data_IF_976876937604
#
_entry.id   IF_976876937604
#
_cell.length_a   1.000
_cell.length_b   1.000
_cell.length_c   1.000
_cell.angle_alpha   90.00
_cell.angle_beta   90.00
_cell.angle_gamma   90.00
#
_symmetry.space_group_name_H-M   'P 1'
#
loop_
_entity.id
_entity.type
_entity.pdbx_description
1 polymer ?
#
# COMPACT_ATOMS: atom_id res chain seq x y z
N UNK A 1 -14.89 4.97 -13.03
CA UNK A 1 -14.80 6.14 -12.80
C UNK A 1 -13.82 6.80 -11.65
N UNK A 2 -12.72 7.76 -12.37
CA UNK A 2 -11.54 8.28 -11.88
C UNK A 2 -12.12 9.10 -10.58
N UNK A 3 -11.93 8.40 -9.98
CA UNK A 3 -12.01 8.57 -8.36
C UNK A 3 -10.16 9.28 -7.86
N UNK A 4 -9.32 8.52 -9.15
CA UNK A 4 -7.77 9.65 -8.44
C UNK A 4 -7.72 11.22 -8.13
N UNK A 5 -8.35 11.49 -9.00
CA UNK A 5 -8.12 12.89 -9.49
C UNK A 5 -8.46 14.09 -8.08
N UNK A 6 -9.20 13.53 -7.02
CA UNK A 6 -9.95 14.63 -6.26
C UNK A 6 -9.48 14.64 -4.56
N UNK A 7 -8.45 14.00 -4.15
CA UNK A 7 -7.64 14.00 -3.25
C UNK A 7 -5.95 14.24 -3.09
N UNK A 8 -6.10 15.05 -2.61
CA UNK A 8 -4.67 15.68 -1.69
C UNK A 8 -4.09 14.60 -1.08
N UNK A 9 -3.33 14.16 -2.54
CA UNK A 9 -2.23 12.49 -2.27
C UNK A 9 -1.04 12.79 -1.76
N UNK A 10 -0.44 14.14 -1.02
CA UNK A 10 0.49 14.56 -0.82
C UNK A 10 1.05 14.84 0.65
N UNK A 11 -0.03 14.19 1.79
CA UNK A 11 -0.22 15.01 2.61
C UNK A 11 1.02 14.41 3.78
N UNK A 12 1.08 15.35 4.97
CA UNK A 12 2.75 14.97 5.73
C UNK A 12 2.22 14.04 6.56
N UNK A 13 0.72 13.06 6.49
CA UNK A 13 0.10 12.04 6.97
C UNK A 13 0.56 10.72 6.48
N UNK A 14 1.18 10.99 5.31
CA UNK A 14 2.00 10.11 4.74
C UNK A 14 3.10 9.01 5.56
N UNK A 15 3.55 9.90 5.61
CA UNK A 15 4.89 9.49 7.01
C UNK A 15 4.33 9.44 8.63
N UNK A 16 3.17 9.65 9.11
CA UNK A 16 3.06 9.17 9.79
C UNK A 16 2.19 8.19 10.28
N UNK A 17 1.46 7.22 8.65
CA UNK A 17 1.03 6.19 9.04
C UNK A 17 1.90 4.91 8.42
N UNK A 18 3.04 5.32 7.66
CA UNK A 18 4.41 4.50 7.52
C UNK A 18 4.94 4.45 9.10
N UNK A 19 4.94 5.40 9.29
CA UNK A 19 6.06 5.12 10.94
C UNK A 19 4.98 4.37 11.65
N UNK A 20 3.31 4.24 11.66
CA UNK A 20 2.78 4.04 12.84
C UNK A 20 2.62 2.57 12.55
N UNK A 21 2.54 2.05 11.22
CA UNK A 21 2.59 0.58 10.71
C UNK A 21 4.34 -0.08 11.58
N UNK A 22 5.17 0.82 11.16
CA UNK A 22 6.42 0.49 11.68
C UNK A 22 6.52 0.39 13.00
N UNK A 23 5.82 1.01 13.74
CA UNK A 23 5.66 1.13 15.66
C UNK A 23 4.81 0.01 15.70
N UNK A 24 3.82 -0.97 15.14
CA UNK A 24 3.00 -1.70 15.07
C UNK A 24 4.63 -3.43 15.03
N UNK A 25 5.02 -3.25 13.67
CA UNK A 25 5.82 -3.89 13.57
C UNK A 25 6.61 -4.16 14.92
N UNK A 26 7.11 -3.20 15.16
CA UNK A 26 8.22 -3.02 16.32
C UNK A 26 7.81 -3.68 17.96
N UNK A 27 6.24 -3.46 18.04
CA UNK A 27 5.62 -4.16 18.97
C UNK A 27 5.52 -5.49 18.89
N UNK A 28 5.09 -6.22 17.69
CA UNK A 28 5.42 -7.31 17.55
C UNK A 28 6.66 -8.23 17.65
N UNK A 29 7.35 -7.48 17.07
CA UNK A 29 8.97 -8.19 17.13
C UNK A 29 9.46 -7.97 19.12
N UNK A 30 9.31 -7.09 19.67
CA UNK A 30 9.03 -7.56 21.09
C UNK A 30 8.39 -8.33 21.80
N UNK A 31 7.19 -8.31 21.47
CA UNK A 31 6.57 -9.48 21.74
C UNK A 31 7.27 -11.11 21.21
N UNK A 32 7.50 -10.92 20.60
CA UNK A 32 8.11 -12.36 19.64
C UNK A 32 9.60 -12.69 20.42
N UNK A 33 10.43 -11.86 20.58
CA UNK A 33 11.55 -11.74 21.60
C UNK A 33 11.67 -12.14 22.86
N UNK A 34 10.55 -11.50 23.37
CA UNK A 34 10.27 -11.76 24.59
C UNK A 34 9.54 -13.70 24.75
N UNK A 35 8.87 -13.55 24.34
CA UNK A 35 8.31 -14.98 23.91
C UNK A 35 9.14 -16.33 23.26
N UNK A 36 10.78 -15.82 22.92
CA UNK A 36 11.66 -16.48 22.26
C UNK A 36 12.72 -16.64 23.82
N UNK A 37 13.02 -15.65 24.59
CA UNK A 37 13.38 -15.60 26.04
C UNK A 37 13.20 -15.80 27.05
N UNK A 38 11.85 -16.20 27.30
CA UNK A 38 10.64 -17.12 28.03
C UNK A 38 11.02 -18.76 27.86
N UNK A 39 11.74 -18.63 26.61
CA UNK A 39 11.51 -20.67 26.37
C UNK A 39 10.84 -21.16 26.16
N UNK A 40 9.83 -20.63 25.53
CA UNK A 40 8.01 -21.68 25.22
C UNK A 40 8.09 -22.39 24.48
N UNK A 41 7.74 -23.42 24.99
CA UNK A 41 7.57 -24.80 24.12
C UNK A 41 6.92 -23.90 23.09
N UNK A 42 7.33 -25.02 21.54
CA UNK A 42 6.20 -24.67 20.09
C UNK A 42 4.92 -24.42 20.20
N UNK A 43 4.42 -25.77 21.14
CA UNK A 43 2.92 -26.12 21.10
C UNK A 43 2.51 -26.53 22.57
N UNK A 44 2.83 -25.58 23.09
CA UNK A 44 2.78 -25.30 24.97
C UNK A 44 1.12 -24.67 24.70
N UNK A 45 0.50 -25.03 25.89
CA UNK A 45 -0.71 -24.13 25.61
C UNK A 45 -1.09 -24.35 26.94
N UNK A 46 -0.15 -24.24 28.13
CA UNK A 46 -0.12 -23.93 29.55
C UNK A 46 -0.58 -22.39 30.24
N UNK A 47 -1.04 -22.06 29.59
CA UNK A 47 -1.18 -20.80 30.04
C UNK A 47 0.16 -19.47 30.09
N UNK A 48 1.31 -19.50 29.67
CA UNK A 48 2.22 -18.94 29.65
C UNK A 48 1.75 -17.27 29.15
N UNK A 49 2.45 -16.38 29.74
CA UNK A 49 2.11 -15.14 29.66
C UNK A 49 2.99 -14.24 29.41
N UNK A 50 3.44 -13.24 28.15
CA UNK A 50 4.02 -12.48 27.77
C UNK A 50 3.79 -11.22 27.41
N UNK A 51 4.03 -10.34 28.25
CA UNK A 51 3.44 -8.97 28.65
C UNK A 51 1.92 -8.79 28.77
N UNK A 52 0.96 -9.62 29.67
CA UNK A 52 0.12 -9.98 29.96
C UNK A 52 -0.92 -10.37 28.49
N UNK A 53 -0.45 -11.07 27.37
CA UNK A 53 -0.90 -12.18 26.66
C UNK A 53 -0.09 -13.17 26.80
N UNK A 54 -1.37 -14.53 26.18
CA UNK A 54 -0.76 -15.61 26.14
C UNK A 54 -0.18 -15.97 24.95
N UNK A 55 1.26 -16.95 25.12
CA UNK A 55 1.91 -16.62 23.85
C UNK A 55 2.68 -18.37 23.98
N UNK A 56 2.93 -18.84 23.05
CA UNK A 56 3.62 -20.24 22.76
C UNK A 56 5.05 -19.80 21.75
N UNK A 57 5.70 -20.95 21.45
CA UNK A 57 6.69 -20.72 20.32
C UNK A 57 6.17 -20.17 18.95
N UNK A 58 5.01 -21.04 18.75
CA UNK A 58 4.66 -20.88 17.75
C UNK A 58 4.03 -19.48 17.51
N UNK A 59 2.86 -18.79 17.90
CA UNK A 59 2.85 -17.27 18.52
C UNK A 59 3.80 -16.44 18.14
N UNK A 60 5.02 -16.84 18.70
CA UNK A 60 6.40 -15.65 18.64
C UNK A 60 6.73 -15.91 17.36
N UNK A 61 6.74 -17.20 16.74
CA UNK A 61 7.77 -17.32 15.49
C UNK A 61 6.82 -16.27 14.88
N UNK A 62 5.49 -16.56 14.18
CA UNK A 62 4.35 -15.59 13.24
C UNK A 62 4.57 -14.32 13.89
N UNK A 63 4.70 -13.79 15.55
CA UNK A 63 4.93 -12.22 15.36
C UNK A 63 6.10 -12.04 14.61
N UNK A 64 7.03 -12.70 15.18
CA UNK A 64 8.24 -12.30 14.29
C UNK A 64 8.40 -11.96 13.21
N UNK A 65 7.99 -13.37 12.52
CA UNK A 65 7.70 -13.02 10.58
C UNK A 65 6.56 -11.74 10.57
N UNK A 66 5.77 -11.20 10.79
CA UNK A 66 5.19 -10.46 10.85
C UNK A 66 5.20 -9.01 11.13
N UNK A 67 6.16 -9.18 12.00
CA UNK A 67 6.56 -7.62 12.41
C UNK A 67 7.80 -7.56 11.72
N UNK A 68 8.69 -7.83 10.97
CA UNK A 68 9.66 -7.76 9.39
C UNK A 68 9.04 -7.65 8.78
N UNK A 69 8.31 -8.44 8.64
CA UNK A 69 7.07 -7.94 7.15
C UNK A 69 6.26 -6.45 7.17
N UNK A 70 6.46 -6.03 8.40
CA UNK A 70 5.75 -4.79 8.45
C UNK A 70 6.38 -3.41 8.34
N UNK A 71 7.87 -3.72 9.21
CA UNK A 71 9.28 -2.50 8.77
C UNK A 71 9.60 -2.77 7.25
N UNK A 72 9.64 -4.05 7.06
CA UNK A 72 9.92 -4.47 5.49
C UNK A 72 9.17 -3.51 4.82
N UNK A 73 7.69 -3.72 5.02
CA UNK A 73 6.90 -2.80 4.05
C UNK A 73 7.17 -1.43 4.39
N UNK A 74 7.39 -0.69 5.74
CA UNK A 74 7.60 0.64 5.84
C UNK A 74 9.21 1.01 5.50
N UNK A 75 10.21 0.28 5.14
CA UNK A 75 11.30 0.59 4.50
C UNK A 75 10.93 0.70 2.89
N UNK A 76 10.28 -0.05 2.43
CA UNK A 76 9.57 -0.25 0.95
C UNK A 76 9.16 0.81 0.58
N UNK A 77 8.18 1.14 1.43
CA UNK A 77 7.04 2.49 1.44
C UNK A 77 5.94 1.95 0.01
N UNK A 78 5.33 2.89 -0.24
CA UNK A 78 4.39 3.20 -1.39
C UNK A 78 3.26 2.29 -1.39
N UNK A 79 2.45 1.69 -2.58
CA UNK A 79 1.47 0.99 -2.79
C UNK A 79 1.62 -0.28 -1.97
N UNK A 80 3.18 -0.84 -2.56
CA UNK A 80 3.52 -2.30 -1.68
C UNK A 80 3.36 -2.22 -0.08
N UNK A 81 3.90 -1.13 0.62
CA UNK A 81 3.75 -1.26 1.72
C UNK A 81 1.88 -1.06 2.50
N UNK A 82 1.33 -0.42 1.56
CA UNK A 82 -0.21 -0.40 2.01
C UNK A 82 -1.08 -1.33 1.74
N UNK A 83 -0.90 -2.10 0.61
CA UNK A 83 -1.04 -3.46 0.17
C UNK A 83 -0.89 -4.86 1.35
N UNK A 84 0.35 -4.53 1.93
CA UNK A 84 0.82 -5.35 2.65
C UNK A 84 0.44 -5.24 4.16
N UNK A 85 0.13 -3.94 4.57
CA UNK A 85 -0.51 -3.76 5.73
C UNK A 85 -2.31 -4.15 6.04
N UNK A 86 -2.67 -3.62 4.70
CA UNK A 86 -4.24 -4.22 4.70
C UNK A 86 -4.38 -5.61 4.37
N UNK A 87 -3.75 -6.23 4.42
CA UNK A 87 -3.65 -7.50 3.66
C UNK A 87 -3.25 -8.49 5.58
N UNK A 88 -2.21 -7.68 6.12
CA UNK A 88 -1.81 -8.04 7.20
C UNK A 88 -2.69 -8.04 8.90
N UNK A 89 -3.15 -6.48 8.24
CA UNK A 89 -4.25 -6.25 9.56
C UNK A 89 -5.51 -6.95 9.00
N UNK A 90 -6.06 -7.23 7.61
CA UNK A 90 -7.22 -7.82 7.66
C UNK A 90 -6.96 -9.23 8.57
N UNK A 91 -5.86 -9.72 8.07
CA UNK A 91 -5.84 -11.14 8.66
C UNK A 91 -5.46 -11.07 10.70
N UNK A 92 -5.03 -10.02 10.88
CA UNK A 92 -5.58 -9.68 12.41
C UNK A 92 -6.49 -9.57 12.85
N UNK A 93 -7.57 -9.15 11.97
CA UNK A 93 -9.21 -8.83 12.50
C UNK A 93 -9.68 -10.13 12.08
N UNK A 94 -9.26 -10.61 11.07
CA UNK A 94 -10.12 -12.22 11.10
C UNK A 94 -9.59 -12.78 11.91
N UNK A 95 -8.45 -13.76 12.73
CA UNK A 95 -7.61 -14.22 13.41
C UNK A 95 -8.30 -13.86 15.27
N UNK A 96 -8.63 -12.61 15.06
CA UNK A 96 -9.53 -12.35 16.14
C UNK A 96 -10.70 -12.94 16.26
N UNK A 97 -11.35 -13.10 15.64
CA UNK A 97 -12.49 -13.34 15.39
C UNK A 97 -12.50 -15.22 15.32
N UNK A 98 -11.62 -15.89 14.42
CA UNK A 98 -11.34 -16.99 14.19
C UNK A 98 -11.20 -17.63 16.21
N UNK A 99 -10.61 -16.84 16.94
CA UNK A 99 -10.15 -17.32 17.99
C UNK A 99 -10.85 -16.63 19.06
N UNK A 100 -11.71 -16.14 18.92
CA UNK A 100 -13.30 -16.21 19.73
C UNK A 100 -13.71 -16.76 19.54
N UNK A 101 -14.10 -17.62 18.82
CA UNK A 101 -14.64 -19.30 18.67
C UNK A 101 -13.82 -20.36 19.18
N UNK A 102 -12.79 -19.86 19.13
CA UNK A 102 -11.19 -21.37 19.64
C UNK A 102 -10.77 -21.04 20.77
N UNK A 103 -11.43 -20.29 21.77
CA UNK A 103 -10.53 -20.05 23.25
C UNK A 103 -10.69 -21.28 23.88
N UNK A 104 -12.06 -21.73 24.05
CA UNK A 104 -11.55 -23.30 25.22
C UNK A 104 -12.18 -24.28 24.34
N UNK A 105 -11.76 -24.31 23.03
CA UNK A 105 -11.30 -25.23 22.37
C UNK A 105 -10.14 -25.83 22.41
N UNK A 106 -10.03 -27.41 22.20
CA UNK A 106 -8.45 -28.01 21.74
C UNK A 106 -8.01 -27.71 20.70
N UNK A 107 -8.27 -26.69 19.76
CA UNK A 107 -8.09 -26.35 18.09
C UNK A 107 -7.29 -25.00 18.56
N UNK A 108 -7.37 -24.58 19.79
CA UNK A 108 -6.53 -23.11 20.20
C UNK A 108 -4.94 -23.63 20.24
N UNK A 109 -4.28 -23.91 19.30
CA UNK A 109 -3.05 -24.34 19.16
C UNK A 109 -2.10 -23.18 19.36
N UNK A 110 -2.54 -21.72 19.20
CA UNK A 110 -1.55 -20.53 19.07
C UNK A 110 -1.99 -20.48 20.98
N UNK A 111 -2.52 -20.80 21.54
CA UNK A 111 -2.92 -20.38 23.06
C UNK A 111 -3.56 -19.06 22.88
N UNK A 112 -4.25 -18.84 22.58
CA UNK A 112 -4.92 -17.36 22.57
C UNK A 112 -5.92 -17.46 23.31
N UNK A 113 -5.63 -16.35 24.11
CA UNK A 113 -6.50 -15.80 25.32
C UNK A 113 -7.23 -14.67 24.81
N UNK A 114 -8.20 -14.09 25.82
CA UNK A 114 -9.45 -12.62 25.49
C UNK A 114 -8.34 -11.75 25.23
N UNK A 115 -7.33 -11.95 25.91
CA UNK A 115 -6.63 -10.08 25.93
C UNK A 115 -5.73 -10.88 24.49
N UNK A 116 -5.71 -11.86 23.89
CA UNK A 116 -4.55 -11.63 22.77
C UNK A 116 -6.00 -11.36 21.44
N UNK A 117 -7.40 -12.00 21.63
CA UNK A 117 -8.39 -11.76 20.91
C UNK A 117 -8.35 -9.71 20.69
N UNK A 118 -8.18 -9.37 21.60
CA UNK A 118 -8.68 -8.22 22.28
C UNK A 118 -7.70 -7.32 21.11
N UNK A 119 -6.37 -7.82 21.56
CA UNK A 119 -4.92 -7.39 20.65
C UNK A 119 -5.22 -7.10 19.43
N UNK A 120 -5.82 -8.79 18.72
CA UNK A 120 -5.85 -8.78 17.18
C UNK A 120 -6.48 -7.99 16.60
N UNK A 121 -7.57 -7.74 17.42
CA UNK A 121 -8.86 -6.95 16.58
C UNK A 121 -8.17 -5.13 16.77
N UNK A 122 -7.79 -4.61 18.41
CA UNK A 122 -6.57 -3.23 18.23
C UNK A 122 -5.41 -3.32 17.15
N UNK A 123 -4.79 -4.33 17.04
CA UNK A 123 -3.79 -4.46 15.92
C UNK A 123 -4.27 -4.26 14.56
N UNK A 124 -4.96 -5.24 14.19
CA UNK A 124 -5.91 -5.52 13.02
C UNK A 124 -6.48 -4.19 12.56
N UNK A 125 -6.59 -3.58 13.00
CA UNK A 125 -7.71 -2.00 12.93
C UNK A 125 -6.85 -0.84 12.56
N UNK A 126 -5.80 -1.02 13.65
CA UNK A 126 -4.68 0.23 13.49
C UNK A 126 -4.02 -0.31 11.86
N UNK A 127 -3.34 -1.60 11.76
CA UNK A 127 -2.90 -1.68 11.22
C UNK A 127 -3.42 -1.16 9.46
N UNK A 128 -4.59 -1.83 9.30
CA UNK A 128 -5.28 -1.57 8.13
C UNK A 128 -5.86 -0.42 7.79
N UNK A 129 -6.02 0.47 8.98
CA UNK A 129 -5.92 1.94 8.97
C UNK A 129 -5.25 2.55 7.95
N UNK A 130 -3.79 2.30 8.80
CA UNK A 130 -2.19 2.41 7.83
C UNK A 130 -2.23 2.23 6.49
N UNK A 131 -2.78 1.18 6.32
CA UNK A 131 -2.81 0.78 5.01
C UNK A 131 -3.65 1.23 4.32
N UNK A 132 -4.94 1.47 4.43
CA UNK A 132 -5.73 2.37 3.85
C UNK A 132 -5.63 3.69 3.45
N UNK A 133 -5.06 4.48 4.38
CA UNK A 133 -4.84 5.93 4.18
C UNK A 133 -3.34 6.02 3.60
N UNK A 134 -2.44 4.55 3.94
CA UNK A 134 -1.03 5.13 3.30
C UNK A 134 -1.28 4.97 1.93
N UNK A 135 -2.27 3.92 1.31
CA UNK A 135 -2.92 3.95 -0.09
C UNK A 135 -3.05 5.43 -0.91
N UNK A 136 -3.83 6.41 0.02
CA UNK A 136 -4.09 7.52 -0.66
C UNK A 136 -3.18 8.70 -0.69
N UNK A 137 -1.58 8.16 -0.27
CA UNK A 137 -0.40 9.33 -0.44
C UNK A 137 0.58 8.46 -1.47
N UNK A 138 0.21 7.87 -1.93
CA UNK A 138 0.89 7.03 -3.39
C UNK A 138 0.97 7.62 -4.50
N UNK A 139 1.97 8.15 -4.80
CA UNK A 139 2.37 9.10 -5.71
C UNK A 139 1.24 9.76 -7.05
N UNK A 140 1.10 11.13 -7.04
CA UNK A 140 -0.05 11.83 -7.90
C UNK A 140 0.96 11.86 -9.18
N UNK A 141 0.70 11.58 -10.47
CA UNK A 141 0.66 11.80 -11.96
C UNK A 141 1.34 13.11 -11.83
N UNK A 142 2.30 13.29 -12.47
CA UNK A 142 3.11 15.07 -12.44
C UNK A 142 1.88 15.70 -13.54
N UNK A 143 1.49 15.49 -14.07
CA UNK A 143 0.15 16.48 -14.67
C UNK A 143 -0.75 16.67 -13.81
N UNK A 144 -1.10 16.34 -12.39
CA UNK A 144 -1.85 16.75 -11.41
C UNK A 144 -2.25 18.11 -11.18
N UNK A 145 -2.64 19.15 -11.46
CA UNK A 145 -3.09 20.00 -10.84
C UNK A 145 -2.37 20.28 -9.29
N UNK A 146 -2.87 19.32 -8.18
CA UNK A 146 -1.58 19.60 -6.77
C UNK A 146 -0.76 19.28 -6.75
N UNK A 147 0.00 18.04 -7.60
CA UNK A 147 0.96 17.75 -8.15
C UNK A 147 1.82 19.24 -8.07
N UNK A 148 1.47 19.71 -9.29
CA UNK A 148 2.28 20.96 -10.00
C UNK A 148 1.87 21.93 -9.03
N UNK A 149 0.96 22.16 -8.05
CA UNK A 149 0.85 23.57 -7.23
C UNK A 149 2.21 23.29 -6.11
N UNK A 150 2.47 22.11 -5.69
CA UNK A 150 3.03 21.91 -4.57
C UNK A 150 4.76 21.38 -4.98
N UNK A 151 5.01 21.02 -6.43
CA UNK A 151 6.22 21.39 -7.01
C UNK A 151 6.70 22.15 -8.51
N UNK A 152 6.23 23.02 -7.89
CA UNK A 152 6.15 24.35 -9.10
C UNK A 152 7.82 24.24 -9.93
N UNK A 153 8.73 24.09 -9.10
CA UNK A 153 9.73 24.17 -9.90
C UNK A 153 10.14 22.45 -10.56
N UNK A 154 9.54 22.00 -10.51
CA UNK A 154 9.83 20.26 -11.72
C UNK A 154 8.50 20.60 -12.43
N UNK A 155 7.49 20.74 -11.88
CA UNK A 155 6.40 21.63 -12.94
C UNK A 155 6.73 22.30 -14.03
N UNK A 156 7.71 23.41 -14.33
CA UNK A 156 8.63 24.21 -15.17
C UNK A 156 9.12 23.50 -15.68
N UNK A 157 10.25 22.86 -15.30
CA UNK A 157 10.97 22.05 -16.23
C UNK A 157 10.70 21.15 -16.61
N UNK A 158 9.74 20.47 -16.75
CA UNK A 158 9.13 19.73 -17.23
C UNK A 158 8.61 20.43 -18.47
N UNK A 159 7.73 21.15 -18.20
CA UNK A 159 6.91 22.42 -19.27
C UNK A 159 7.66 22.99 -20.35
N UNK A 160 9.13 23.47 -19.32
CA UNK A 160 10.22 23.85 -20.71
C UNK A 160 10.67 22.54 -21.35
N UNK A 161 10.55 21.39 -20.69
CA UNK A 161 11.25 20.37 -21.56
C UNK A 161 10.49 19.69 -22.33
N UNK A 162 8.97 20.33 -22.41
CA UNK A 162 8.15 19.70 -23.23
C UNK A 162 7.92 20.58 -24.66
N UNK A 163 7.97 21.54 -24.68
CA UNK A 163 8.00 22.42 -25.60
C UNK A 163 9.17 22.48 -26.79
N UNK A 164 9.88 22.19 -26.78
CA UNK A 164 11.24 21.40 -27.77
C UNK A 164 10.75 20.56 -28.70
N UNK A 165 9.65 19.26 -27.78
CA UNK A 165 9.43 18.39 -28.44
C UNK A 165 8.03 18.97 -29.85
N UNK A 166 7.34 19.57 -29.15
CA UNK A 166 6.10 19.90 -30.03
C UNK A 166 6.75 20.95 -31.30
N UNK A 167 7.65 21.68 -31.02
CA UNK A 167 7.97 22.96 -31.72
C UNK A 167 9.14 21.84 -32.81
N UNK A 168 9.88 20.71 -32.63
CA UNK A 168 10.56 19.71 -33.55
C UNK A 168 9.67 19.11 -34.74
N UNK A 169 8.54 19.01 -34.13
CA UNK A 169 7.46 18.01 -35.01
C UNK A 169 6.68 18.90 -35.93
N UNK A 170 6.63 20.13 -36.35
CA UNK A 170 5.84 20.99 -37.25
C UNK A 170 6.87 21.38 -37.84
N UNK A 171 7.38 20.43 -38.92
CA UNK A 171 7.96 20.68 -40.46
C UNK A 171 7.10 20.86 -41.13
N UNK A 172 7.05 22.00 -42.55
CA UNK A 172 5.88 22.09 -43.38
C UNK A 172 6.10 20.92 -44.01
N UNK A 173 4.25 19.95 -43.52
CA UNK A 173 4.13 18.96 -44.53
C UNK A 173 4.23 19.62 -46.19
N UNK A 174 4.92 18.95 -47.04
CA UNK A 174 4.63 19.57 -48.08
C UNK A 174 3.66 19.42 -48.54
N UNK A 175 2.42 20.61 -49.07
CA UNK A 175 1.11 20.57 -49.93
C UNK A 175 1.59 19.65 -51.39
N UNK A 176 0.62 18.78 -51.00
CA UNK A 176 0.34 17.31 -52.14
C UNK A 176 -0.25 18.64 -53.01
N UNK A 177 0.56 18.91 -54.47
CA UNK A 177 -0.63 19.66 -55.26
C UNK A 177 -1.22 18.33 -55.88
N UNK A 178 -2.76 18.90 -55.83
CA UNK A 178 -3.81 18.13 -56.69
C UNK A 178 -3.76 18.39 -57.89
N UNK A 179 -3.00 17.50 -58.28
CA UNK A 179 -2.85 17.13 -59.97
C UNK A 179 -4.36 17.27 -60.30
N UNK A 180 -4.28 18.25 -61.09
CA UNK A 180 -6.00 18.67 -61.41
C UNK A 180 -5.99 17.67 -62.48
N UNK A 181 -7.57 16.70 -62.31
CA UNK A 181 -7.71 15.69 -63.31
C UNK A 181 -8.27 16.45 -64.43
N UNK A 182 -7.93 16.76 -65.50
CA UNK A 182 -8.24 17.04 -66.79
C UNK A 182 -9.14 16.47 -67.25
N UNK A 183 -10.47 17.02 -67.15
CA UNK A 183 -11.99 16.38 -67.77
C UNK A 183 -12.15 16.20 -69.52
N UNK A 184 -12.52 15.50 -69.68
CA UNK A 184 -12.94 14.85 -70.98
C UNK A 184 -13.33 15.84 -71.96
N UNK A 185 -13.15 16.21 -73.46
CA UNK A 185 -13.64 16.64 -74.04
C UNK A 185 -14.95 16.12 -75.26
N UNK A 186 -16.20 16.71 -74.58
CA UNK A 186 -17.20 16.17 -75.27
C UNK A 186 -16.89 15.85 -76.89
N UNK A 187 -17.10 14.87 -77.88
CA UNK A 187 -17.01 14.50 -79.02
C UNK A 187 -18.13 15.33 -79.54
N UNK A 188 -17.80 16.62 -80.51
CA UNK A 188 -19.36 16.44 -81.37
C UNK A 188 -19.20 15.79 -82.73
N UNK A 189 -20.74 15.32 -83.42
CA UNK A 189 -20.61 15.08 -84.36
C UNK A 189 -21.56 15.39 -85.30
N UNK A 190 -21.17 15.65 -86.54
CA UNK A 190 -22.45 16.14 -87.47
C UNK A 190 -23.81 15.56 -87.26
#
# INVERSE_FOLDING_TARGET
VKLRDELPVDHRLATVYRVGAALCGVILLVFACLGFADGLGFFETDGARVAGLSSNGLLSLISLCVGLLLLGGAVVGGNVASTLNMIVGATFVLSGFVHLFLLDRPANILDFSMSNVVFSFVMGLLIVTFGMYGRVSGGLPHDNPYWRSRHPEQARREAEAAVPALSGGAGPRPRRAISARRAPRPSGSP
#
